data_IF_713769030460
#
_entry.id   IF_713769030460
#
_cell.length_a   1.000
_cell.length_b   1.000
_cell.length_c   1.000
_cell.angle_alpha   90.00
_cell.angle_beta   90.00
_cell.angle_gamma   90.00
#
_symmetry.space_group_name_H-M   'P 1'
#
loop_
_entity.id
_entity.type
_entity.pdbx_description
1 polymer ?
#
# COMPACT_ATOMS: atom_id res chain seq x y z
N UNK A 1 38.16 -14.06 -18.24
CA UNK A 1 38.75 -13.06 -17.43
C UNK A 1 37.22 -12.72 -16.22
N UNK A 2 37.06 -13.01 -15.09
CA UNK A 2 35.58 -12.53 -14.42
C UNK A 2 35.90 -10.79 -14.29
N UNK A 3 35.58 -9.88 -14.63
CA UNK A 3 35.41 -8.84 -14.22
C UNK A 3 35.37 -8.74 -12.62
N UNK A 4 36.25 -7.51 -12.40
CA UNK A 4 36.75 -7.20 -10.65
C UNK A 4 35.45 -7.04 -9.30
N UNK A 5 34.43 -6.72 -10.51
CA UNK A 5 32.98 -6.52 -9.72
C UNK A 5 32.26 -7.94 -9.62
N UNK A 6 32.33 -8.64 -10.20
CA UNK A 6 31.92 -10.39 -9.98
C UNK A 6 32.50 -10.59 -9.05
N UNK A 7 33.81 -10.82 -8.97
CA UNK A 7 34.69 -11.18 -7.81
C UNK A 7 34.57 -10.69 -6.38
N UNK A 8 34.06 -9.47 -6.17
CA UNK A 8 33.82 -9.01 -4.98
C UNK A 8 32.14 -9.11 -4.56
N UNK A 9 31.47 -9.06 -5.33
CA UNK A 9 29.95 -9.69 -5.22
C UNK A 9 30.60 -11.27 -4.48
N UNK A 10 31.10 -12.05 -5.54
CA UNK A 10 31.44 -13.30 -4.68
C UNK A 10 32.09 -13.55 -3.53
N UNK A 11 32.92 -13.09 -2.48
CA UNK A 11 33.47 -12.25 -1.86
C UNK A 11 32.32 -12.12 -0.60
N UNK A 12 32.09 -11.39 -0.93
CA UNK A 12 30.67 -10.32 -0.48
C UNK A 12 29.28 -11.62 0.54
N UNK A 13 28.87 -12.75 -0.58
CA UNK A 13 28.04 -13.27 -0.17
C UNK A 13 28.78 -14.83 0.37
N UNK A 14 30.22 -14.81 -0.02
CA UNK A 14 30.42 -16.02 0.97
C UNK A 14 30.63 -15.91 2.48
N UNK A 15 31.25 -14.55 2.72
CA UNK A 15 31.12 -14.07 4.16
C UNK A 15 30.10 -13.71 4.65
N UNK A 16 29.06 -13.49 4.16
CA UNK A 16 27.38 -13.53 4.51
C UNK A 16 26.77 -14.64 4.96
N UNK A 17 27.23 -15.86 4.07
CA UNK A 17 27.04 -17.07 3.86
C UNK A 17 28.00 -17.87 5.15
N UNK A 18 29.01 -17.72 5.68
CA UNK A 18 29.64 -17.92 6.75
C UNK A 18 29.06 -17.01 7.85
N UNK A 19 28.68 -15.92 7.92
CA UNK A 19 27.88 -15.34 9.28
C UNK A 19 26.99 -16.01 9.71
N UNK A 20 26.58 -16.78 8.35
CA UNK A 20 24.84 -17.93 8.95
C UNK A 20 24.51 -19.17 8.94
N UNK A 21 26.50 -19.24 9.04
CA UNK A 21 26.38 -21.04 9.18
C UNK A 21 26.54 -21.64 10.79
N UNK A 22 26.61 -20.98 11.78
CA UNK A 22 26.74 -21.08 13.27
C UNK A 22 25.30 -20.87 14.16
N UNK A 23 23.99 -20.72 13.51
CA UNK A 23 22.51 -20.89 14.23
C UNK A 23 21.47 -21.56 13.66
N UNK A 24 21.61 -22.56 13.40
CA UNK A 24 20.76 -23.81 12.38
C UNK A 24 20.95 -25.31 12.95
N UNK A 25 20.73 -25.42 14.01
CA UNK A 25 20.28 -27.13 14.70
C UNK A 25 19.48 -26.51 15.86
N UNK A 26 18.20 -27.43 16.05
CA UNK A 26 17.55 -27.90 16.42
C UNK A 26 16.57 -26.94 17.20
N UNK A 27 15.29 -26.96 17.05
CA UNK A 27 14.32 -27.27 18.36
C UNK A 27 12.72 -26.63 17.97
N UNK A 28 11.92 -27.66 17.83
CA UNK A 28 10.27 -27.41 17.79
C UNK A 28 9.87 -26.73 19.65
N UNK A 29 8.76 -26.63 19.84
CA UNK A 29 8.69 -25.62 21.27
C UNK A 29 8.55 -26.35 22.18
N UNK A 30 8.29 -25.32 23.40
CA UNK A 30 7.65 -25.27 24.40
C UNK A 30 7.75 -24.18 25.37
N UNK A 31 6.81 -23.61 26.04
CA UNK A 31 7.12 -22.60 26.76
C UNK A 31 6.87 -22.54 28.34
N UNK A 32 7.16 -21.31 28.88
CA UNK A 32 7.22 -21.32 30.77
C UNK A 32 8.65 -20.62 30.98
N UNK A 33 8.32 -19.27 31.52
CA UNK A 33 8.41 -18.51 33.27
C UNK A 33 9.97 -17.81 33.27
N UNK A 34 10.61 -17.01 34.25
CA UNK A 34 11.49 -16.31 34.63
C UNK A 34 12.41 -17.04 34.92
N UNK A 35 13.55 -16.28 34.65
CA UNK A 35 15.25 -16.73 35.69
C UNK A 35 16.07 -15.98 35.52
N UNK A 36 16.74 -14.71 35.89
CA UNK A 36 18.00 -14.18 35.76
C UNK A 36 19.13 -14.83 35.97
N UNK A 37 19.98 -14.37 34.84
CA UNK A 37 21.41 -14.03 34.91
C UNK A 37 22.30 -13.63 33.59
N UNK A 38 23.27 -12.77 33.86
CA UNK A 38 24.36 -12.20 33.16
C UNK A 38 24.59 -10.97 33.40
N UNK A 39 25.10 -11.16 34.51
CA UNK A 39 26.11 -10.00 34.94
C UNK A 39 27.67 -10.40 34.43
N UNK A 40 27.89 -9.89 33.03
CA UNK A 40 29.51 -9.80 32.40
C UNK A 40 29.71 -9.35 31.82
N UNK A 41 29.96 -8.16 31.74
CA UNK A 41 30.48 -6.93 30.38
C UNK A 41 30.85 -6.00 31.46
N UNK A 42 31.30 -6.05 32.50
CA UNK A 42 31.60 -4.70 33.51
C UNK A 42 32.92 -5.07 33.99
N UNK A 43 33.76 -5.98 34.22
CA UNK A 43 35.01 -6.33 34.42
C UNK A 43 35.88 -6.02 33.46
N UNK A 44 36.02 -5.47 32.35
CA UNK A 44 37.41 -5.14 31.61
C UNK A 44 37.54 -3.75 30.94
N UNK A 45 36.34 -2.92 31.66
CA UNK A 45 36.67 -1.34 31.27
C UNK A 45 37.03 -1.18 32.47
N UNK A 46 37.14 -1.81 33.97
CA UNK A 46 38.06 -1.01 35.09
C UNK A 46 39.25 -1.20 35.05
N UNK A 47 39.88 -2.24 34.30
CA UNK A 47 41.32 -2.26 34.13
C UNK A 47 42.00 -1.32 33.62
N UNK A 48 41.49 -0.93 32.11
CA UNK A 48 42.15 -0.02 31.12
C UNK A 48 41.79 1.26 31.68
N UNK A 49 41.39 1.57 32.84
CA UNK A 49 41.25 3.01 33.64
C UNK A 49 41.81 3.63 34.20
N UNK A 50 42.93 2.30 34.61
CA UNK A 50 44.08 2.47 35.78
C UNK A 50 45.28 3.24 35.40
N UNK A 51 45.38 2.78 34.24
CA UNK A 51 46.88 3.37 33.33
C UNK A 51 46.62 4.78 33.16
N UNK A 52 45.71 5.48 32.91
CA UNK A 52 45.63 6.65 32.47
C UNK A 52 44.78 7.26 33.68
N UNK A 53 45.40 8.52 34.39
CA UNK A 53 44.97 8.99 35.59
C UNK A 53 43.54 9.41 35.35
N UNK A 54 43.14 9.51 36.63
CA UNK A 54 41.84 9.86 36.52
C UNK A 54 41.21 11.77 36.18
N UNK A 55 40.58 11.63 34.79
CA UNK A 55 40.30 13.48 34.34
C UNK A 55 39.51 13.89 35.66
N UNK A 56 39.99 14.40 36.44
CA UNK A 56 38.55 15.74 37.26
C UNK A 56 37.95 16.38 36.32
N UNK A 57 36.73 16.11 37.08
CA UNK A 57 35.45 17.10 36.44
C UNK A 57 35.38 18.51 36.26
N UNK A 58 35.73 19.07 35.02
CA UNK A 58 35.82 20.82 34.99
C UNK A 58 35.15 21.34 35.81
N UNK A 59 35.28 22.25 36.52
CA UNK A 59 33.98 23.21 37.44
C UNK A 59 33.33 23.97 36.29
N UNK A 60 31.88 24.25 36.47
CA UNK A 60 31.11 24.97 35.23
C UNK A 60 31.72 26.34 35.24
N UNK A 61 31.95 27.24 34.61
CA UNK A 61 33.03 28.05 34.28
C UNK A 61 34.50 28.70 35.23
N UNK A 62 35.01 27.86 34.57
CA UNK A 62 36.54 27.80 35.19
C UNK A 62 37.43 27.86 33.47
N UNK A 63 37.97 28.47 32.98
CA UNK A 63 38.75 28.27 32.17
C UNK A 63 39.50 26.81 31.59
N UNK A 64 39.91 26.36 30.92
CA UNK A 64 39.89 24.64 30.75
C UNK A 64 41.41 24.91 30.42
N UNK A 65 42.42 24.22 31.58
CA UNK A 65 43.80 24.04 31.07
C UNK A 65 43.91 23.16 29.99
N UNK A 66 44.85 23.34 29.10
CA UNK A 66 45.47 22.22 27.49
C UNK A 66 46.56 22.08 28.28
N UNK A 67 47.25 21.38 28.07
CA UNK A 67 48.51 20.61 28.51
C UNK A 67 49.06 21.22 27.27
N UNK A 68 50.65 21.98 26.95
CA UNK A 68 51.13 22.20 25.80
C UNK A 68 52.01 21.63 25.46
N UNK A 69 51.99 19.87 26.08
CA UNK A 69 52.17 19.10 25.36
C UNK A 69 51.41 18.33 24.31
N UNK A 70 50.36 18.62 24.53
CA UNK A 70 49.30 17.87 23.12
C UNK A 70 49.83 18.65 21.88
N UNK A 71 50.17 18.30 20.67
CA UNK A 71 50.70 18.59 19.53
C UNK A 71 49.48 19.02 19.02
N UNK A 72 48.93 20.32 18.92
CA UNK A 72 47.77 20.87 18.26
C UNK A 72 48.22 20.23 16.69
N UNK A 73 47.04 19.42 15.53
CA UNK A 73 47.55 19.86 14.52
C UNK A 73 47.40 20.79 14.02
N UNK A 74 48.17 21.59 12.98
CA UNK A 74 48.65 22.90 12.51
C UNK A 74 46.93 23.15 11.43
N UNK A 75 47.17 24.51 11.50
CA UNK A 75 45.79 25.00 11.03
C UNK A 75 45.24 24.73 9.74
N UNK A 76 45.85 24.38 8.65
CA UNK A 76 45.83 23.25 7.86
C UNK A 76 45.46 21.69 7.58
N UNK A 77 46.12 21.03 8.71
CA UNK A 77 45.46 19.54 8.85
C UNK A 77 43.98 19.60 9.69
N UNK A 78 43.38 20.66 10.66
CA UNK A 78 42.70 21.25 11.03
C UNK A 78 41.36 21.67 10.20
N UNK A 79 41.63 22.21 8.81
CA UNK A 79 41.33 22.55 7.75
C UNK A 79 41.01 21.39 6.97
N UNK A 80 42.17 20.47 6.89
CA UNK A 80 41.61 19.55 6.04
C UNK A 80 41.09 18.26 6.48
N UNK A 81 41.00 18.19 7.67
CA UNK A 81 40.16 17.22 8.72
C UNK A 81 38.42 18.00 8.63
N UNK A 82 38.03 19.09 8.80
CA UNK A 82 36.96 20.02 8.19
C UNK A 82 36.80 20.29 6.60
N UNK A 83 37.91 20.05 6.48
CA UNK A 83 37.71 20.30 4.28
C UNK A 83 37.01 19.34 3.91
N UNK A 84 37.27 17.83 4.53
CA UNK A 84 37.00 16.80 4.18
C UNK A 84 35.03 17.13 4.36
N UNK A 85 34.69 17.88 5.28
CA UNK A 85 33.21 18.15 5.16
C UNK A 85 32.85 19.58 5.06
N UNK A 86 33.81 20.34 4.63
CA UNK A 86 33.39 22.21 4.15
C UNK A 86 33.89 21.73 2.30
N UNK A 87 32.69 21.46 1.50
CA UNK A 87 32.77 20.97 -0.11
C UNK A 87 33.96 21.46 -0.46
N UNK A 88 34.66 21.03 -1.56
CA UNK A 88 35.02 21.26 -2.78
C UNK A 88 33.90 21.71 -3.30
N UNK A 89 33.56 22.37 -4.47
CA UNK A 89 32.48 22.73 -5.19
C UNK A 89 32.82 21.36 -6.31
N UNK A 90 31.93 20.78 -6.06
CA UNK A 90 31.71 19.24 -6.93
C UNK A 90 30.52 20.05 -7.97
N UNK A 91 31.17 20.32 -9.08
CA UNK A 91 30.16 20.66 -10.13
C UNK A 91 28.86 19.73 -9.94
N UNK A 92 27.85 20.56 -9.56
CA UNK A 92 26.44 19.79 -9.22
C UNK A 92 25.48 20.19 -10.08
N UNK A 93 25.21 19.20 -10.99
CA UNK A 93 24.24 19.44 -11.88
C UNK A 93 23.11 20.17 -11.08
N UNK A 94 22.45 21.45 -11.70
CA UNK A 94 21.52 22.43 -10.49
C UNK A 94 20.23 21.37 -10.38
N UNK A 95 19.65 20.82 -11.52
CA UNK A 95 18.20 19.54 -11.72
C UNK A 95 18.23 18.63 -10.24
N UNK A 96 19.57 18.04 -9.76
CA UNK A 96 19.50 17.23 -9.19
C UNK A 96 20.31 17.38 -7.57
N UNK A 97 20.56 18.94 -7.47
CA UNK A 97 21.12 19.37 -6.24
C UNK A 97 20.21 19.50 -5.03
N UNK A 98 20.35 19.37 -4.16
CA UNK A 98 19.31 19.61 -3.01
C UNK A 98 18.88 21.27 -2.16
N UNK A 99 20.04 21.67 -3.08
CA UNK A 99 19.68 23.09 -3.06
C UNK A 99 18.18 23.66 -3.76
N UNK A 100 18.22 22.94 -4.98
CA UNK A 100 17.09 23.46 -5.87
C UNK A 100 15.70 23.25 -5.24
N UNK A 101 15.35 22.57 -4.12
CA UNK A 101 14.23 22.78 -3.34
C UNK A 101 13.56 21.73 -3.75
N UNK A 102 12.44 21.36 -2.88
CA UNK A 102 11.50 20.37 -3.52
C UNK A 102 10.55 20.82 -4.52
N UNK A 103 10.23 19.74 -5.36
CA UNK A 103 8.99 20.16 -6.42
C UNK A 103 7.29 20.00 -5.42
N UNK A 104 7.14 21.44 -6.28
CA UNK A 104 5.50 22.04 -6.03
C UNK A 104 4.61 21.07 -6.94
N UNK A 105 3.99 20.06 -6.16
CA UNK A 105 3.15 19.31 -6.84
C UNK A 105 1.96 20.40 -7.53
N UNK A 106 1.89 21.38 -6.99
CA UNK A 106 1.02 21.84 -7.41
C UNK A 106 0.94 22.51 -9.15
N UNK A 107 2.01 23.48 -8.68
CA UNK A 107 2.79 24.15 -10.10
C UNK A 107 2.71 23.27 -10.79
N UNK A 108 3.51 21.95 -10.78
CA UNK A 108 3.63 20.90 -11.29
C UNK A 108 2.20 20.45 -12.38
N UNK A 109 1.05 20.18 -11.69
CA UNK A 109 -0.33 19.80 -11.76
C UNK A 109 -0.92 20.66 -12.76
N UNK A 110 -0.50 22.04 -13.25
CA UNK A 110 -1.00 23.00 -13.50
C UNK A 110 0.10 23.29 -14.67
N UNK A 111 1.25 23.57 -14.75
CA UNK A 111 2.06 23.98 -15.92
C UNK A 111 2.58 22.46 -16.67
N UNK A 112 1.70 21.26 -16.03
CA UNK A 112 2.00 20.23 -17.30
C UNK A 112 0.50 19.52 -17.27
N UNK A 113 -0.87 20.24 -16.92
CA UNK A 113 -1.86 20.10 -17.43
C UNK A 113 -2.08 19.30 -18.56
N UNK A 114 -1.82 19.41 -19.99
CA UNK A 114 -1.43 19.16 -20.75
C UNK A 114 -1.14 17.51 -21.37
N UNK A 115 -0.51 17.00 -19.96
CA UNK A 115 -0.35 15.81 -20.13
C UNK A 115 -1.36 14.51 -19.59
N UNK A 116 -2.71 15.40 -19.46
CA UNK A 116 -3.72 14.45 -18.85
C UNK A 116 -4.68 14.44 -20.20
N UNK A 117 -4.53 15.42 -20.99
CA UNK A 117 -5.40 15.39 -22.37
C UNK A 117 -4.51 14.61 -23.36
N UNK A 118 -2.83 14.38 -23.20
CA UNK A 118 -1.97 13.78 -23.92
C UNK A 118 -2.31 12.04 -23.58
N UNK A 119 -2.17 11.81 -21.84
CA UNK A 119 -2.55 10.14 -21.84
C UNK A 119 -4.18 9.61 -22.35
N UNK A 120 -5.10 10.91 -22.02
CA UNK A 120 -6.24 10.17 -23.02
C UNK A 120 -6.23 10.34 -23.97
N UNK A 121 -5.66 10.65 -25.49
CA UNK A 121 -5.80 10.38 -26.39
C UNK A 121 -4.81 9.32 -26.42
N UNK A 122 -3.68 9.04 -25.61
CA UNK A 122 -2.92 7.89 -25.89
C UNK A 122 -3.85 6.51 -25.94
N UNK A 123 -4.92 6.52 -24.85
CA UNK A 123 -5.80 5.32 -24.56
C UNK A 123 -6.70 5.44 -25.20
N UNK A 124 -7.09 6.21 -25.55
CA UNK A 124 -8.55 6.45 -27.33
C UNK A 124 -7.87 5.82 -28.34
N UNK A 125 -6.21 6.09 -28.39
CA UNK A 125 -6.06 4.95 -29.49
C UNK A 125 -5.37 3.72 -29.56
N UNK A 126 -5.37 3.01 -28.21
CA UNK A 126 -5.00 2.16 -28.00
C UNK A 126 -6.52 1.54 -27.84
N UNK A 127 -7.59 2.11 -27.64
CA UNK A 127 -8.77 1.46 -27.49
C UNK A 127 -9.23 1.39 -29.22
N UNK A 128 -8.84 2.35 -30.00
CA UNK A 128 -9.38 2.12 -31.42
C UNK A 128 -8.32 1.15 -32.25
N UNK A 129 -7.46 1.07 -32.25
CA UNK A 129 -6.54 0.07 -32.59
C UNK A 129 -7.16 -2.01 -31.83
N UNK A 130 -7.47 -1.79 -30.82
CA UNK A 130 -8.00 -3.13 -30.01
C UNK A 130 -9.55 -3.17 -31.00
N UNK A 131 -9.92 -1.89 -31.30
CA UNK A 131 -11.32 -2.19 -32.19
C UNK A 131 -10.96 -2.75 -33.55
N UNK A 132 -9.76 -2.06 -34.01
CA UNK A 132 -9.36 -2.64 -36.04
C UNK A 132 -9.29 -3.79 -35.14
N UNK A 133 -8.69 -5.01 -34.63
CA UNK A 133 -7.99 -6.01 -34.16
C UNK A 133 -8.71 -6.81 -34.13
N UNK A 134 -10.38 -6.07 -33.13
CA UNK A 134 -11.59 -7.37 -32.90
C UNK A 134 -12.28 -7.24 -34.79
N UNK A 135 -12.30 -6.15 -34.89
CA UNK A 135 -12.79 -6.15 -36.24
C UNK A 135 -11.96 -7.02 -37.31
N UNK A 136 -10.89 -7.24 -37.41
CA UNK A 136 -10.17 -7.53 -38.31
C UNK A 136 -10.15 -9.40 -37.99
N UNK A 137 -9.78 -9.81 -36.99
CA UNK A 137 -10.35 -11.12 -35.75
C UNK A 137 -11.84 -12.12 -36.24
N UNK A 138 -12.88 -10.68 -36.20
CA UNK A 138 -14.23 -11.04 -36.85
C UNK A 138 -14.39 -12.01 -38.21
N UNK A 139 -13.75 -10.32 -39.32
CA UNK A 139 -13.15 -10.91 -40.94
C UNK A 139 -12.53 -12.25 -40.67
N UNK A 140 -11.93 -12.77 -40.10
CA UNK A 140 -11.50 -14.07 -40.66
C UNK A 140 -10.50 -14.10 -41.59
N UNK A 141 -9.38 -14.08 -41.27
CA UNK A 141 -8.05 -14.15 -41.86
C UNK A 141 -8.04 -16.13 -42.27
N UNK A 142 -7.79 -15.95 -43.66
CA UNK A 142 -7.68 -17.45 -44.03
C UNK A 142 -6.75 -18.08 -43.76
N UNK A 143 -5.28 -17.31 -43.15
CA UNK A 143 -4.13 -17.98 -42.63
C UNK A 143 -4.12 -18.02 -41.37
N UNK A 144 -2.95 -19.28 -40.91
CA UNK A 144 -3.64 -19.50 -38.93
C UNK A 144 -2.40 -18.54 -38.21
N UNK A 145 -1.37 -18.26 -39.03
CA UNK A 145 -0.42 -17.36 -38.46
C UNK A 145 -0.44 -16.22 -38.20
N UNK A 146 -1.54 -15.52 -39.19
CA UNK A 146 -2.25 -13.98 -38.95
C UNK A 146 -3.07 -14.33 -38.38
N UNK A 147 -4.05 -15.03 -37.93
CA UNK A 147 -4.84 -15.01 -36.69
C UNK A 147 -3.64 -15.12 -35.70
N UNK A 148 -3.34 -15.91 -35.52
CA UNK A 148 -2.20 -15.95 -34.10
C UNK A 148 -1.22 -14.56 -33.72
N UNK A 149 -1.08 -14.29 -35.02
CA UNK A 149 0.05 -12.38 -35.04
C UNK A 149 -1.19 -11.41 -34.11
N UNK A 150 -2.56 -11.38 -34.96
CA UNK A 150 -4.04 -10.65 -34.23
C UNK A 150 -4.24 -10.63 -32.77
N UNK A 151 -3.90 -12.32 -32.61
CA UNK A 151 -4.77 -12.39 -31.08
C UNK A 151 -3.24 -12.25 -29.82
N UNK A 152 -1.93 -12.01 -30.36
CA UNK A 152 -1.28 -11.91 -29.54
C UNK A 152 -0.81 -9.97 -29.29
N UNK A 153 -0.93 -10.00 -30.76
CA UNK A 153 -1.49 -8.03 -30.59
C UNK A 153 -2.56 -7.41 -30.31
N UNK A 154 -3.60 -8.49 -30.10
CA UNK A 154 -4.63 -7.88 -29.23
C UNK A 154 -4.70 -8.25 -27.74
N UNK A 155 -3.58 -9.10 -27.62
CA UNK A 155 -3.78 -9.08 -26.09
C UNK A 155 -2.61 -8.24 -25.52
N UNK A 156 -1.51 -7.99 -26.05
CA UNK A 156 -0.56 -6.97 -25.94
C UNK A 156 -1.30 -5.62 -25.59
N UNK A 157 -1.93 -5.26 -26.50
CA UNK A 157 -2.96 -4.03 -26.67
C UNK A 157 -3.74 -3.76 -25.45
N UNK A 158 -4.61 -5.30 -25.14
CA UNK A 158 -4.96 -4.99 -23.89
C UNK A 158 -4.72 -4.76 -22.57
N UNK A 159 -2.96 -5.29 -22.56
CA UNK A 159 -2.74 -5.52 -21.14
C UNK A 159 -2.39 -4.02 -21.15
N UNK A 160 -1.61 -3.22 -22.08
CA UNK A 160 -1.23 -2.01 -22.18
C UNK A 160 -2.52 -1.17 -21.78
N UNK A 161 -3.38 -1.04 -21.95
CA UNK A 161 -4.78 -0.14 -21.78
C UNK A 161 -5.08 -0.22 -20.06
N UNK A 162 -5.02 -2.33 -19.71
CA UNK A 162 -5.23 -2.23 -18.43
C UNK A 162 -4.10 -1.49 -17.51
N UNK A 163 -2.77 -1.91 -17.67
CA UNK A 163 -2.10 -0.81 -17.43
C UNK A 163 -2.31 0.83 -17.06
N UNK A 164 -2.01 1.35 -18.19
CA UNK A 164 -2.70 3.07 -18.22
C UNK A 164 -3.95 3.01 -17.72
N UNK A 165 -4.78 2.33 -17.45
CA UNK A 165 -6.06 2.76 -16.30
C UNK A 165 -5.51 2.53 -15.22
N UNK A 166 -5.05 1.50 -15.08
CA UNK A 166 -4.29 1.07 -13.40
C UNK A 166 -3.31 2.50 -12.89
N UNK A 167 -2.50 2.74 -13.64
CA UNK A 167 -2.00 4.11 -13.66
C UNK A 167 -2.75 5.49 -13.27
N UNK A 168 -3.54 5.50 -14.08
CA UNK A 168 -4.81 6.64 -14.06
C UNK A 168 -5.14 6.75 -12.62
N UNK A 169 -5.92 5.32 -12.48
CA UNK A 169 -6.32 5.31 -11.57
C UNK A 169 -5.33 5.88 -10.07
N UNK A 170 -4.47 4.97 -9.86
CA UNK A 170 -3.63 5.48 -8.89
C UNK A 170 -3.63 6.52 -8.92
N UNK A 171 -3.16 7.92 -9.98
CA UNK A 171 -2.83 9.31 -9.93
C UNK A 171 -3.79 10.04 -9.55
N UNK A 172 -5.28 9.82 -10.00
CA UNK A 172 -6.43 10.15 -9.93
C UNK A 172 -6.78 10.23 -8.40
N UNK A 173 -6.75 9.21 -7.75
CA UNK A 173 -6.66 8.69 -6.05
C UNK A 173 -5.86 9.81 -5.40
N UNK A 174 -4.54 9.80 -5.97
CA UNK A 174 -3.57 10.43 -4.77
C UNK A 174 -3.75 12.66 -5.08
N UNK A 175 -4.59 12.31 -6.44
CA UNK A 175 -4.96 13.85 -6.38
C UNK A 175 -5.89 13.92 -5.40
N UNK A 176 -7.29 13.02 -5.96
CA UNK A 176 -8.35 13.48 -4.50
C UNK A 176 -7.78 13.50 -3.29
N UNK A 177 -7.10 12.49 -2.72
CA UNK A 177 -6.30 12.69 -1.27
C UNK A 177 -5.49 13.91 -1.02
N UNK A 178 -4.95 14.22 -1.64
CA UNK A 178 -4.08 15.78 -1.32
C UNK A 178 -4.94 17.17 -1.45
N UNK A 179 -6.45 17.08 -2.54
CA UNK A 179 -7.27 18.20 -2.41
C UNK A 179 -8.13 17.99 -1.10
N UNK A 180 -8.70 16.56 -0.76
CA UNK A 180 -9.26 16.32 0.21
C UNK A 180 -8.59 16.93 1.70
N UNK A 181 -6.98 16.55 2.14
CA UNK A 181 -6.29 16.96 2.96
C UNK A 181 -5.81 18.61 3.09
N UNK A 182 -6.07 19.36 1.68
CA UNK A 182 -6.24 20.67 1.49
C UNK A 182 -7.58 21.71 2.08
N UNK A 183 -8.75 20.97 1.50
CA UNK A 183 -9.84 21.47 2.03
C UNK A 183 -10.21 21.35 3.31
N UNK A 184 -9.45 20.24 4.13
CA UNK A 184 -9.06 19.99 5.55
C UNK A 184 -8.79 20.85 6.28
N UNK A 185 -7.23 20.89 5.51
CA UNK A 185 -6.60 21.91 6.30
C UNK A 185 -7.06 23.81 6.48
N UNK A 186 -7.73 23.89 5.19
CA UNK A 186 -8.47 25.05 4.82
C UNK A 186 -9.83 25.36 5.96
N UNK A 187 -10.46 24.95 5.98
CA UNK A 187 -12.27 24.79 7.10
C UNK A 187 -10.73 24.92 8.22
N UNK A 188 -9.83 24.04 8.89
CA UNK A 188 -9.34 24.16 9.85
C UNK A 188 -8.70 25.06 10.21
N UNK A 189 -7.94 26.06 9.27
CA UNK A 189 -7.44 27.42 9.09
C UNK A 189 -8.74 28.74 9.38
N UNK A 190 -9.67 28.02 8.92
CA UNK A 190 -10.93 29.24 9.17
C UNK A 190 -11.88 28.72 10.49
N UNK A 191 -11.73 27.54 10.98
CA UNK A 191 -12.25 27.52 12.46
C UNK A 191 -11.39 27.99 13.28
N UNK A 192 -10.15 28.07 13.33
CA UNK A 192 -8.95 28.75 14.12
C UNK A 192 -9.00 30.05 14.25
N UNK A 193 -9.55 30.69 12.88
CA UNK A 193 -9.54 32.26 13.10
C UNK A 193 -11.01 32.83 13.16
N UNK A 194 -11.84 32.02 13.38
CA UNK A 194 -13.04 32.71 13.87
C UNK A 194 -13.23 32.14 15.51
N UNK A 195 -13.00 30.87 15.94
CA UNK A 195 -13.43 30.73 17.06
C UNK A 195 -11.56 30.90 17.97
N UNK A 196 -10.65 31.02 17.91
CA UNK A 196 -9.54 31.23 18.48
C UNK A 196 -9.44 29.57 18.87
N UNK A 197 -9.73 28.73 18.13
CA UNK A 197 -9.59 26.95 18.84
C UNK A 197 -7.88 26.97 18.50
N UNK A 198 -7.24 26.34 19.06
CA UNK A 198 -6.09 25.43 18.75
C UNK A 198 -6.28 24.86 17.30
N UNK A 199 -5.57 25.05 16.26
CA UNK A 199 -5.24 24.30 14.80
C UNK A 199 -5.03 23.35 15.44
N UNK A 200 -5.92 22.27 14.97
CA UNK A 200 -5.47 20.43 14.57
C UNK A 200 -5.26 20.10 12.86
N UNK A 201 -4.41 19.67 13.00
CA UNK A 201 -4.73 18.61 11.72
C UNK A 201 -4.74 17.49 12.00
N UNK A 202 -5.89 17.26 10.78
CA UNK A 202 -6.67 15.96 10.14
C UNK A 202 -5.95 14.62 10.25
N UNK A 203 -6.09 13.52 11.29
CA UNK A 203 -5.02 11.84 10.87
C UNK A 203 -5.12 11.50 9.69
N UNK A 204 -4.40 11.22 8.90
CA UNK A 204 -4.05 10.45 7.55
C UNK A 204 -5.59 9.78 7.19
N UNK A 205 -5.77 8.52 8.47
CA UNK A 205 -7.08 7.74 8.35
C UNK A 205 -8.08 8.40 8.42
N UNK A 206 -8.71 9.67 8.80
CA UNK A 206 -9.77 10.48 8.43
C UNK A 206 -10.09 11.24 7.17
N UNK A 207 -8.99 11.40 6.92
CA UNK A 207 -9.04 11.70 5.08
C UNK A 207 -9.44 11.02 4.42
N UNK A 208 -8.20 9.47 4.50
CA UNK A 208 -9.21 8.05 3.50
C UNK A 208 -10.80 8.16 4.05
N UNK A 209 -11.21 8.36 5.15
CA UNK A 209 -12.43 7.65 5.38
C UNK A 209 -13.19 8.92 4.63
N UNK A 210 -13.03 10.42 4.76
CA UNK A 210 -14.18 11.21 3.73
C UNK A 210 -13.56 10.74 1.94
N UNK A 211 -12.65 10.54 1.74
CA UNK A 211 -12.35 10.24 0.06
C UNK A 211 -13.67 9.15 -0.11
N UNK A 212 -13.80 8.11 0.99
CA UNK A 212 -14.44 6.62 0.75
C UNK A 212 -15.71 7.06 0.73
N UNK A 213 -16.16 8.59 1.76
CA UNK A 213 -17.47 8.65 1.92
C UNK A 213 -17.88 9.71 0.59
N UNK A 214 -17.46 10.50 0.01
CA UNK A 214 -17.40 11.07 -1.47
C UNK A 214 -17.48 10.23 -2.58
N UNK A 215 -16.72 8.94 -2.41
CA UNK A 215 -16.94 7.88 -3.16
C UNK A 215 -18.03 7.20 -3.14
N UNK A 216 -18.68 6.91 -2.12
CA UNK A 216 -20.14 6.76 -2.26
C UNK A 216 -21.06 7.01 -2.36
N UNK A 217 -21.12 8.24 -2.27
CA UNK A 217 -22.05 9.29 -2.45
C UNK A 217 -21.88 9.49 -3.76
N UNK A 218 -21.09 9.50 -4.37
CA UNK A 218 -20.71 9.90 -6.01
C UNK A 218 -21.18 8.74 -6.85
N UNK A 219 -21.31 7.49 -6.26
CA UNK A 219 -21.44 6.20 -6.71
C UNK A 219 -23.08 6.24 -7.11
N UNK A 220 -23.90 6.97 -6.08
CA UNK A 220 -25.27 6.38 -5.88
C UNK A 220 -25.49 5.00 -5.77
N UNK A 221 -26.76 5.11 -5.11
CA UNK A 221 -27.32 3.65 -4.21
C UNK A 221 -27.35 2.24 -5.31
N UNK A 222 -26.38 2.85 -6.34
CA UNK A 222 -26.63 1.44 -7.73
C UNK A 222 -25.20 0.38 -7.42
N UNK A 223 -24.27 0.10 -6.86
CA UNK A 223 -23.06 -0.47 -6.36
C UNK A 223 -23.37 -0.90 -5.41
N UNK A 224 -24.08 -1.34 -4.77
CA UNK A 224 -23.96 -1.60 -3.10
C UNK A 224 -24.02 -2.96 -3.18
N UNK A 225 -25.25 -3.66 -4.30
CA UNK A 225 -25.50 -5.16 -4.36
C UNK A 225 -24.16 -6.30 -4.10
N UNK A 226 -23.12 -5.63 -5.00
CA UNK A 226 -21.33 -6.42 -5.06
C UNK A 226 -20.79 -6.07 -3.37
N UNK A 227 -21.35 -4.70 -2.86
CA UNK A 227 -20.63 -4.66 -1.71
C UNK A 227 -21.60 -5.67 -0.92
N UNK A 228 -23.02 -5.59 -1.07
CA UNK A 228 -23.78 -6.54 0.03
C UNK A 228 -23.48 -7.79 -0.42
N UNK A 229 -23.25 -8.54 -1.09
CA UNK A 229 -23.23 -9.64 -1.70
C UNK A 229 -21.75 -10.30 -1.14
N UNK A 230 -20.47 -9.24 -1.16
CA UNK A 230 -19.56 -9.52 -0.18
C UNK A 230 -19.28 -9.26 0.90
N UNK A 231 -20.56 -8.58 1.89
CA UNK A 231 -20.38 -8.51 3.16
C UNK A 231 -21.39 -9.81 3.15
N UNK A 232 -22.63 -10.23 2.41
CA UNK A 232 -23.43 -11.57 2.91
C UNK A 232 -21.89 -12.63 3.33
N UNK A 233 -21.28 -12.90 2.05
CA UNK A 233 -20.10 -13.61 1.72
C UNK A 233 -19.14 -13.84 2.84
N UNK A 234 -19.00 -12.72 3.70
CA UNK A 234 -17.95 -12.65 5.02
C UNK A 234 -18.96 -12.48 5.90
N UNK A 235 -19.76 -12.20 6.08
CA UNK A 235 -20.54 -12.95 7.18
C UNK A 235 -20.95 -14.41 7.05
N UNK A 236 -21.24 -14.95 5.82
CA UNK A 236 -21.04 -16.25 6.18
C UNK A 236 -19.78 -17.16 6.44
N UNK A 237 -18.84 -16.73 6.06
CA UNK A 237 -17.76 -16.70 6.02
C UNK A 237 -17.31 -16.47 7.92
N UNK A 238 -17.46 -15.51 8.57
CA UNK A 238 -17.36 -15.07 9.95
C UNK A 238 -18.40 -16.46 10.47
N UNK A 239 -19.99 -16.59 10.34
CA UNK A 239 -20.49 -17.47 10.99
C UNK A 239 -19.71 -19.02 10.78
N UNK A 240 -18.96 -19.15 9.51
CA UNK A 240 -18.94 -20.82 9.33
C UNK A 240 -17.23 -20.51 10.08
N UNK A 241 -16.67 -19.49 10.81
CA UNK A 241 -15.38 -19.33 11.85
C UNK A 241 -15.71 -19.88 13.54
N UNK A 242 -17.47 -19.00 13.74
CA UNK A 242 -17.55 -19.46 14.70
C UNK A 242 -18.05 -21.00 15.55
N UNK A 243 -17.18 -21.09 16.77
CA UNK A 243 -17.18 -22.59 17.10
C UNK A 243 -18.94 -22.91 17.06
N UNK A 244 -18.82 -24.51 17.06
CA UNK A 244 -20.19 -24.76 17.06
C UNK A 244 -21.13 -24.58 17.93
N UNK A 245 -20.51 -24.85 18.87
CA UNK A 245 -21.58 -24.48 20.47
C UNK A 245 -21.98 -23.54 20.63
N UNK A 246 -21.84 -22.03 19.47
CA UNK A 246 -22.20 -20.82 20.14
C UNK A 246 -23.19 -20.93 18.27
N UNK A 247 -23.17 -22.05 17.40
CA UNK A 247 -24.44 -21.34 16.52
C UNK A 247 -25.83 -22.20 16.83
N UNK A 248 -25.84 -23.26 17.68
CA UNK A 248 -26.52 -24.03 18.79
C UNK A 248 -27.34 -23.39 19.54
N UNK A 249 -27.16 -22.43 20.43
CA UNK A 249 -28.40 -21.74 21.32
C UNK A 249 -28.81 -21.02 21.14
N UNK A 250 -29.59 -20.50 19.55
CA UNK A 250 -30.40 -19.80 19.65
C UNK A 250 -31.84 -19.94 18.79
N UNK A 251 -32.01 -21.53 18.12
CA UNK A 251 -33.43 -22.44 17.62
C UNK A 251 -34.01 -23.46 18.73
N UNK A 252 -33.87 -23.86 19.37
CA UNK A 252 -34.62 -24.65 20.69
C UNK A 252 -35.62 -24.43 21.76
N UNK A 253 -36.33 -23.15 20.69
CA UNK A 253 -37.42 -22.61 21.21
C UNK A 253 -38.50 -22.31 20.34
N UNK A 254 -38.86 -23.19 19.30
CA UNK A 254 -40.36 -23.70 18.83
C UNK A 254 -40.51 -24.94 17.82
N UNK A 255 -40.03 -26.28 18.78
CA UNK A 255 -40.29 -27.53 18.13
C UNK A 255 -40.83 -28.45 19.41
N UNK A 256 -42.04 -27.99 19.92
CA UNK A 256 -42.73 -29.49 20.43
C UNK A 256 -44.07 -28.85 20.78
N UNK A 257 -44.96 -28.96 19.34
CA UNK A 257 -46.24 -29.64 19.78
C UNK A 257 -46.69 -30.47 18.13
N UNK A 258 -46.51 -31.52 18.60
CA UNK A 258 -47.18 -32.37 17.36
C UNK A 258 -48.27 -32.98 17.76
N UNK A 259 -49.17 -31.70 17.86
CA UNK A 259 -50.69 -32.77 18.45
C UNK A 259 -51.33 -32.90 16.80
N UNK A 260 -51.44 -34.10 17.21
CA UNK A 260 -52.87 -34.88 16.12
C UNK A 260 -53.64 -34.39 15.38
N UNK A 261 -53.37 -34.26 13.96
CA UNK A 261 -54.97 -34.23 13.42
C UNK A 261 -54.71 -34.88 12.11
N UNK A 262 -54.66 -35.91 11.81
CA UNK A 262 -55.91 -36.53 11.07
C UNK A 262 -55.64 -37.10 9.43
N UNK A 263 -55.51 -37.80 8.84
CA UNK A 263 -55.48 -38.38 7.27
C UNK A 263 -57.19 -37.60 7.13
N UNK A 264 -56.73 -36.99 6.14
CA UNK A 264 -58.18 -37.07 4.67
C UNK A 264 -57.71 -37.62 3.29
N UNK A 265 -57.59 -38.17 2.90
CA UNK A 265 -57.11 -38.50 1.90
C UNK A 265 -58.15 -38.40 0.84
N UNK A 266 -57.83 -37.46 -0.53
CA UNK A 266 -59.08 -37.04 -1.19
C UNK A 266 -58.49 -37.12 -2.31
N UNK A 267 -59.20 -38.01 -3.01
CA UNK A 267 -58.83 -38.39 -4.46
C UNK A 267 -58.10 -37.72 -6.13
N UNK A 268 -57.18 -38.27 -6.33
CA UNK A 268 -56.82 -37.65 -7.49
C UNK A 268 -58.15 -38.66 -8.91
N UNK A 269 -58.90 -37.74 -9.24
CA UNK A 269 -59.48 -37.83 -10.26
C UNK A 269 -59.18 -36.91 -11.58
N UNK A 270 -58.75 -37.32 -12.53
CA UNK A 270 -58.49 -36.35 -13.68
C UNK A 270 -59.74 -36.74 -14.94
N UNK A 271 -60.12 -35.92 -16.14
CA UNK A 271 -59.70 -35.28 -16.78
C UNK A 271 -61.12 -34.55 -17.70
N UNK A 272 -61.81 -33.78 -17.78
CA UNK A 272 -62.37 -33.12 -18.85
C UNK A 272 -62.82 -31.42 -18.94
N UNK A 273 -62.81 -31.16 -20.41
CA UNK A 273 -63.07 -30.30 -20.96
C UNK A 273 -63.05 -28.96 -20.89
N UNK A 274 -62.75 -27.93 -21.50
CA UNK A 274 -63.34 -27.48 -22.47
C UNK A 274 -62.28 -26.16 -23.04
N UNK A 275 -61.84 -25.78 -24.30
CA UNK A 275 -62.12 -24.77 -24.88
C UNK A 275 -62.95 -23.47 -24.32
N UNK A 276 -62.13 -21.93 -24.41
CA UNK A 276 -62.44 -20.74 -25.08
C UNK A 276 -61.08 -19.70 -25.81
N UNK A 277 -61.36 -19.87 -26.98
CA UNK A 277 -60.41 -18.80 -27.72
C UNK A 277 -61.24 -17.80 -27.50
N UNK A 278 -60.63 -16.54 -27.12
CA UNK A 278 -60.95 -15.45 -27.30
C UNK A 278 -59.92 -14.09 -28.06
N UNK A 279 -60.18 -14.02 -29.21
CA UNK A 279 -59.30 -13.11 -29.96
C UNK A 279 -59.57 -11.68 -29.59
N UNK A 280 -59.09 -10.79 -29.13
CA UNK A 280 -58.90 -9.10 -29.55
C UNK A 280 -58.48 -8.29 -30.53
N UNK A 281 -58.55 -8.25 -31.27
CA UNK A 281 -58.54 -7.15 -32.38
C UNK A 281 -58.93 -5.96 -32.10
N UNK A 282 -58.29 -5.12 -32.08
CA UNK A 282 -59.16 -3.28 -32.44
C UNK A 282 -57.53 -2.52 -33.28
N UNK A 283 -58.54 -1.81 -34.47
CA UNK A 283 -58.18 -0.96 -34.73
C UNK A 283 -57.23 0.38 -33.75
#
# INVERSE_FOLDING_TARGET
>A
SKLPLLASLADRRQRLAASRGDSAEGAEGAGAEEGKDRRTRKSDKKTLRAKYGKKEKAKKGAPQEVSSRRVSAPPQAAAAQAGARAGAMRVRDPRFDDVSGKLDMDGFGKSYSFLEEYREQELENLKGEQQKLDRLQKKGPKRADVVAAIAERKDEVKQEIRKRIQQDKSRRHMGVLLETERELKGQEREKVRTTGKTPFYHKKGLVRKIVLEKKKEAQGGGRNKDAERREKKVAGREKKRLPARRRHCGTLLRRTNNHCAERQTVNRGSPFFSFLVVLFLSS
#
